data_IF_732481409777
#
_entry.id   IF_732481409777
#
_cell.length_a   1.000
_cell.length_b   1.000
_cell.length_c   1.000
_cell.angle_alpha   90.00
_cell.angle_beta   90.00
_cell.angle_gamma   90.00
#
_symmetry.space_group_name_H-M   'P 1'
#
loop_
_entity.id
_entity.type
_entity.pdbx_description
1 polymer ?
#
# COMPACT_ATOMS: atom_id res chain seq x y z
N UNK A 1 -0.80 19.61 -8.18
CA UNK A 1 -0.22 18.31 -8.56
C UNK A 1 -1.54 17.72 -9.35
N UNK A 2 -1.39 16.59 -9.90
CA UNK A 2 -2.96 16.16 -11.05
C UNK A 2 -3.66 15.24 -9.31
N UNK A 3 -5.10 14.86 -9.39
CA UNK A 3 -5.29 13.67 -8.81
C UNK A 3 -4.84 12.40 -8.72
N UNK A 4 -4.55 11.62 -8.58
CA UNK A 4 -4.36 9.87 -8.93
C UNK A 4 -5.58 9.25 -9.72
N UNK A 5 -6.65 9.89 -9.30
CA UNK A 5 -7.48 9.73 -10.45
C UNK A 5 -7.49 10.08 -11.88
N UNK A 6 -6.52 11.27 -11.93
CA UNK A 6 -6.63 12.49 -12.86
C UNK A 6 -5.48 11.21 -13.75
N UNK A 7 -3.81 11.36 -13.04
CA UNK A 7 -2.65 10.53 -13.44
C UNK A 7 -3.09 9.31 -14.19
N UNK A 8 -4.10 8.31 -13.66
CA UNK A 8 -4.23 7.09 -13.77
C UNK A 8 -5.08 7.29 -15.54
N UNK A 9 -6.10 8.05 -15.21
CA UNK A 9 -6.95 8.76 -16.67
C UNK A 9 -5.63 9.43 -18.06
N UNK A 10 -5.24 10.40 -17.44
CA UNK A 10 -4.44 11.35 -18.58
C UNK A 10 -2.95 10.53 -18.81
N UNK A 11 -2.23 9.61 -17.84
CA UNK A 11 -0.80 9.18 -18.39
C UNK A 11 -0.86 7.76 -17.81
N UNK A 12 -1.72 7.05 -17.30
CA UNK A 12 -1.92 5.77 -17.25
C UNK A 12 -1.53 4.97 -16.18
N UNK A 13 -1.65 3.38 -15.46
CA UNK A 13 -1.01 3.24 -14.16
C UNK A 13 1.07 3.01 -14.17
N UNK A 14 1.10 2.98 -15.79
CA UNK A 14 2.86 2.74 -15.73
C UNK A 14 3.39 4.53 -15.35
N UNK A 15 2.70 5.51 -16.13
CA UNK A 15 3.41 6.32 -15.52
C UNK A 15 3.40 6.69 -13.65
N UNK A 16 1.83 6.32 -13.55
CA UNK A 16 1.96 6.50 -11.79
C UNK A 16 2.89 5.66 -11.21
N UNK A 17 2.99 4.30 -11.50
CA UNK A 17 4.22 4.05 -11.30
C UNK A 17 5.27 3.89 -11.19
N UNK A 18 5.55 4.53 -12.22
CA UNK A 18 6.93 5.47 -11.88
C UNK A 18 7.56 6.55 -11.39
N UNK A 19 6.23 7.68 -10.86
CA UNK A 19 6.04 8.52 -10.19
C UNK A 19 6.65 8.03 -8.72
N UNK A 20 5.84 6.98 -8.52
CA UNK A 20 5.89 6.37 -7.00
C UNK A 20 6.73 5.80 -7.00
N UNK A 21 7.65 5.14 -7.88
CA UNK A 21 9.11 4.59 -7.70
C UNK A 21 10.02 6.23 -7.09
N UNK A 22 9.89 6.64 -7.95
CA UNK A 22 10.53 8.17 -8.15
C UNK A 22 10.88 8.93 -6.37
N UNK A 23 9.33 9.09 -6.16
CA UNK A 23 8.85 9.67 -4.82
C UNK A 23 9.37 8.87 -3.63
N UNK A 24 9.78 7.50 -3.69
CA UNK A 24 10.09 6.60 -2.57
C UNK A 24 11.68 6.72 -2.86
N UNK A 25 11.83 6.65 -4.15
CA UNK A 25 13.70 6.66 -4.29
C UNK A 25 14.40 7.98 -3.58
N UNK A 26 13.30 8.82 -3.60
CA UNK A 26 13.56 10.69 -3.66
C UNK A 26 13.39 10.78 -1.48
N UNK A 27 12.55 9.99 -1.18
CA UNK A 27 12.14 9.90 0.12
C UNK A 27 13.41 8.75 1.11
N UNK A 28 14.04 7.95 0.36
CA UNK A 28 15.24 7.33 0.77
C UNK A 28 16.42 8.23 1.06
N UNK A 29 16.51 8.89 -0.10
CA UNK A 29 17.29 9.58 -0.48
C UNK A 29 17.79 10.97 0.41
N UNK A 30 16.48 11.55 0.64
CA UNK A 30 16.61 12.47 1.83
C UNK A 30 16.96 12.37 2.96
N UNK A 31 16.42 10.75 3.29
CA UNK A 31 16.61 10.08 5.04
C UNK A 31 18.12 10.21 4.96
N UNK A 32 18.79 9.16 4.19
CA UNK A 32 19.83 8.67 4.21
C UNK A 32 20.87 9.91 4.25
N UNK A 33 20.53 11.16 3.63
CA UNK A 33 21.46 12.03 3.80
C UNK A 33 21.07 13.21 4.66
N UNK A 34 20.30 12.95 5.83
CA UNK A 34 20.38 13.41 6.98
C UNK A 34 19.44 14.94 6.84
N UNK A 35 18.42 15.10 5.53
CA UNK A 35 17.40 15.93 5.36
C UNK A 35 15.99 15.80 5.82
N UNK A 36 15.57 14.62 6.38
CA UNK A 36 14.17 14.51 6.89
C UNK A 36 14.66 14.42 8.28
N UNK A 37 16.12 14.50 9.05
CA UNK A 37 15.34 13.88 10.44
C UNK A 37 14.34 15.22 11.55
N UNK A 38 13.67 14.47 11.94
CA UNK A 38 13.33 15.41 13.19
C UNK A 38 14.08 16.47 13.72
N UNK A 39 13.52 17.11 14.77
CA UNK A 39 14.23 17.70 15.95
C UNK A 39 15.57 16.82 16.62
N UNK A 40 16.50 17.82 17.04
CA UNK A 40 17.41 17.13 17.37
C UNK A 40 17.47 16.39 18.87
N UNK A 41 16.26 15.91 19.29
CA UNK A 41 15.52 15.75 20.55
C UNK A 41 14.38 14.57 20.29
N UNK A 42 14.01 14.19 18.85
CA UNK A 42 13.09 13.21 18.60
C UNK A 42 13.56 12.01 18.01
N UNK A 43 12.53 10.86 18.28
CA UNK A 43 13.16 9.43 17.34
C UNK A 43 13.66 9.74 15.93
N UNK A 44 15.04 8.80 15.42
CA UNK A 44 15.84 9.13 14.70
C UNK A 44 14.94 8.37 13.03
N UNK A 45 13.64 7.53 12.89
CA UNK A 45 12.90 6.59 12.74
C UNK A 45 12.04 6.89 11.71
N UNK A 46 11.79 7.16 10.08
CA UNK A 46 11.24 7.38 9.41
C UNK A 46 9.96 6.48 9.38
N UNK A 47 8.61 7.34 9.44
CA UNK A 47 7.50 5.70 8.65
C UNK A 47 6.85 5.98 7.89
N UNK A 48 7.16 5.32 6.17
CA UNK A 48 6.48 5.45 5.29
C UNK A 48 5.27 4.78 5.23
N UNK A 49 3.90 5.00 5.26
CA UNK A 49 3.05 4.15 4.58
C UNK A 49 2.89 4.40 3.35
N UNK A 50 3.03 2.52 1.92
CA UNK A 50 3.22 2.92 1.05
C UNK A 50 1.64 2.57 0.48
N UNK A 51 1.62 2.93 -1.09
CA UNK A 51 0.31 2.68 -1.90
C UNK A 51 0.21 1.01 -1.69
N UNK A 52 -0.80 0.68 -2.06
CA UNK A 52 -1.55 -0.80 -2.40
C UNK A 52 -0.13 -0.98 -3.78
N UNK A 53 0.19 -0.58 -4.37
CA UNK A 53 0.74 -1.05 -5.92
C UNK A 53 2.30 -0.57 -5.61
N UNK A 54 2.70 -0.08 -4.85
CA UNK A 54 4.09 0.23 -4.66
C UNK A 54 5.13 -1.01 -5.48
N UNK A 55 4.81 -1.74 -4.51
CA UNK A 55 5.86 -3.01 -4.69
C UNK A 55 5.19 -4.31 -6.17
N UNK A 56 4.78 -4.00 -6.87
CA UNK A 56 4.20 -4.29 -7.99
C UNK A 56 5.47 -3.92 -9.08
N UNK A 57 5.92 -3.47 -9.04
CA UNK A 57 7.41 -2.81 -9.55
C UNK A 57 8.30 -3.75 -8.86
N UNK A 58 9.29 -4.90 -9.55
CA UNK A 58 11.02 -4.83 -9.22
C UNK A 58 11.79 -3.96 -8.78
N UNK A 59 11.89 -2.56 -9.20
CA UNK A 59 12.71 -2.10 -8.53
C UNK A 59 12.34 -0.99 -7.46
N UNK A 60 10.86 -0.90 -7.16
CA UNK A 60 10.21 -0.48 -6.08
C UNK A 60 10.40 -1.43 -4.27
N UNK A 61 9.72 -2.66 -5.04
CA UNK A 61 10.32 -3.78 -4.19
C UNK A 61 11.66 -4.02 -3.41
N UNK A 62 12.43 -4.59 -4.63
CA UNK A 62 14.09 -4.13 -4.28
C UNK A 62 14.31 -3.40 -3.20
N UNK A 63 14.12 -1.93 -3.75
CA UNK A 63 14.29 -1.04 -2.50
C UNK A 63 13.76 -0.93 -1.25
N UNK A 64 12.72 -0.93 -1.43
CA UNK A 64 11.61 -1.52 0.20
C UNK A 64 12.39 -2.53 1.06
N UNK A 65 13.30 -3.35 0.29
CA UNK A 65 13.59 -4.55 1.05
C UNK A 65 14.78 -4.28 1.84
N UNK A 66 15.96 -3.79 0.45
CA UNK A 66 17.00 -3.75 1.32
C UNK A 66 17.51 -1.96 2.03
N UNK A 67 16.58 -1.13 1.94
CA UNK A 67 16.47 0.25 2.62
C UNK A 67 15.85 0.41 3.73
N UNK A 68 14.68 -0.23 3.87
CA UNK A 68 13.63 -0.24 5.04
C UNK A 68 13.70 -1.67 5.80
N UNK A 69 12.93 -1.83 7.17
CA UNK A 69 12.19 -2.45 7.70
C UNK A 69 10.85 -2.41 7.24
N UNK A 70 10.39 -2.90 6.46
CA UNK A 70 9.04 -3.41 5.65
C UNK A 70 8.12 -4.32 6.54
N UNK A 71 6.96 -3.48 6.88
CA UNK A 71 6.40 -4.31 8.07
C UNK A 71 4.93 -4.52 6.91
N UNK A 72 4.47 -5.96 6.82
CA UNK A 72 3.07 -6.27 5.95
C UNK A 72 2.49 -6.11 6.87
N UNK A 73 0.61 -5.56 6.77
CA UNK A 73 -0.07 -5.43 7.50
C UNK A 73 -1.16 -6.37 6.72
N UNK A 74 -1.48 -7.47 7.03
CA UNK A 74 -1.95 -8.51 6.41
C UNK A 74 -3.73 -8.66 7.38
N UNK A 75 -4.40 -8.67 6.10
CA UNK A 75 -6.08 -8.76 6.58
C UNK A 75 -6.59 -9.53 5.67
N UNK A 76 -7.72 -10.52 6.16
CA UNK A 76 -8.40 -11.07 5.62
C UNK A 76 -9.49 -10.14 4.18
N UNK A 77 -9.99 -10.97 3.69
CA UNK A 77 -10.75 -10.55 2.37
C UNK A 77 -11.77 -9.76 3.23
N UNK A 78 -12.72 -10.33 4.41
CA UNK A 78 -13.79 -9.17 5.09
C UNK A 78 -13.22 -7.62 5.74
N UNK A 79 -12.45 -8.02 5.79
CA UNK A 79 -11.86 -7.23 6.81
C UNK A 79 -11.23 -5.36 5.64
N UNK A 80 -10.84 -6.14 3.95
CA UNK A 80 -10.50 -5.23 3.24
C UNK A 80 -12.21 -4.70 2.62
N UNK A 81 -12.75 -5.57 2.36
CA UNK A 81 -14.08 -5.37 2.08
C UNK A 81 -14.82 -4.59 2.86
N UNK A 82 -15.07 -4.41 4.27
CA UNK A 82 -15.05 -3.83 5.30
C UNK A 82 -14.56 -2.26 5.37
N UNK A 83 -12.94 -2.28 5.22
CA UNK A 83 -12.65 -0.91 5.29
C UNK A 83 -12.82 0.21 3.29
N UNK A 84 -13.18 -0.64 2.49
CA UNK A 84 -13.37 -0.36 1.45
C UNK A 84 -15.18 0.15 1.46
N UNK A 85 -15.65 -0.50 2.26
CA UNK A 85 -17.32 -0.14 2.21
C UNK A 85 -17.67 1.72 2.19
N UNK A 86 -18.31 2.34 1.08
CA UNK A 86 -18.72 3.65 1.83
C UNK A 86 -16.67 4.47 0.87
N UNK A 87 -16.02 3.87 0.45
CA UNK A 87 -15.27 5.00 -0.30
C UNK A 87 -14.52 4.07 -1.67
N UNK A 88 -15.31 4.17 -2.38
CA UNK A 88 -15.42 3.76 -4.15
C UNK A 88 -14.49 4.86 -4.87
N UNK A 89 -14.78 6.22 -4.75
CA UNK A 89 -14.44 7.51 -5.34
C UNK A 89 -12.75 7.75 -4.87
N UNK A 90 -11.98 7.58 -5.97
CA UNK A 90 -10.44 7.52 -5.93
C UNK A 90 -9.80 5.96 -5.72
N UNK A 91 -10.23 5.45 -6.43
CA UNK A 91 -9.77 3.94 -6.44
C UNK A 91 -9.70 3.45 -7.99
N UNK A 92 -8.56 3.70 -8.76
CA UNK A 92 -8.98 3.75 -10.53
C UNK A 92 -8.79 2.52 -10.49
N UNK A 93 -8.08 1.24 -10.05
CA UNK A 93 -8.16 -0.35 -10.22
C UNK A 93 -9.11 -0.90 -10.05
N UNK A 94 -9.70 -0.58 -8.81
CA UNK A 94 -10.86 -1.09 -8.40
C UNK A 94 -12.24 -1.09 -9.63
N UNK A 95 -12.04 0.02 -10.47
CA UNK A 95 -12.83 0.32 -10.97
C UNK A 95 -12.94 0.14 -12.00
N UNK A 96 -11.34 0.04 -12.61
CA UNK A 96 -11.30 -0.62 -13.51
C UNK A 96 -11.14 -2.39 -13.89
N UNK A 97 -11.59 -2.84 -12.79
CA UNK A 97 -11.77 -4.63 -13.07
C UNK A 97 -12.88 -4.60 -12.41
N UNK A 98 -13.75 -3.98 -12.44
CA UNK A 98 -15.12 -3.75 -12.35
C UNK A 98 -15.81 -4.08 -14.03
N UNK A 99 -16.09 -5.58 -14.26
CA UNK A 99 -16.69 -5.36 -15.61
C UNK A 99 -17.74 -4.56 -15.94
N UNK A 100 -17.89 -4.03 -16.88
CA UNK A 100 -19.14 -2.63 -17.68
C UNK A 100 -20.84 -4.41 -17.22
N UNK A 101 -20.80 -4.91 -16.82
CA UNK A 101 -21.72 -5.96 -17.00
C UNK A 101 -23.18 -4.83 -16.37
N UNK A 102 -24.05 -4.40 -16.64
CA UNK A 102 -25.38 -4.60 -16.59
C UNK A 102 -25.91 -5.36 -15.86
N UNK A 103 -26.71 -5.10 -14.50
CA UNK A 103 -27.25 -6.62 -13.36
C UNK A 103 -26.51 -7.64 -13.27
N UNK A 104 -27.21 -7.56 -11.60
CA UNK A 104 -26.85 -8.57 -11.17
C UNK A 104 -25.23 -8.62 -9.80
N UNK A 105 -25.53 -7.82 -8.83
CA UNK A 105 -24.79 -8.60 -7.45
C UNK A 105 -23.45 -7.49 -8.24
N UNK A 106 -23.62 -6.04 -7.86
CA UNK A 106 -22.43 -5.37 -7.41
C UNK A 106 -21.44 -5.78 -6.53
N UNK A 107 -22.21 -6.10 -4.94
CA UNK A 107 -21.17 -6.97 -3.59
C UNK A 107 -20.69 -8.09 -4.64
N UNK A 108 -20.99 -8.92 -4.99
CA UNK A 108 -19.94 -10.25 -5.97
C UNK A 108 -18.80 -9.97 -6.63
N UNK A 109 -19.30 -9.06 -7.81
CA UNK A 109 -18.20 -8.15 -8.67
C UNK A 109 -16.95 -7.67 -7.78
N UNK A 110 -17.43 -6.85 -7.29
CA UNK A 110 -16.65 -6.12 -6.16
C UNK A 110 -15.84 -6.69 -5.39
N UNK A 111 -16.49 -7.95 -4.37
CA UNK A 111 -15.65 -9.06 -3.97
C UNK A 111 -14.43 -9.73 -4.53
N UNK A 112 -14.69 -9.82 -5.77
CA UNK A 112 -13.89 -10.88 -6.83
C UNK A 112 -13.05 -10.20 -7.10
N UNK A 113 -13.12 -8.68 -7.59
CA UNK A 113 -12.16 -7.79 -7.86
C UNK A 113 -10.82 -7.38 -6.86
N UNK A 114 -12.07 -7.80 -5.42
CA UNK A 114 -10.48 -7.27 -3.72
C UNK A 114 -10.11 -8.61 -4.22
N UNK A 115 -10.21 -9.61 -3.92
CA UNK A 115 -9.79 -10.71 -4.47
C UNK A 115 -8.77 -11.26 -5.25
N UNK A 116 -9.06 -11.13 -6.30
CA UNK A 116 -7.74 -10.88 -7.74
C UNK A 116 -6.78 -9.79 -7.12
N UNK A 117 -6.92 -8.79 -6.83
CA UNK A 117 -5.82 -7.99 -6.78
C UNK A 117 -4.94 -8.37 -5.33
N UNK A 118 -5.80 -9.09 -4.48
CA UNK A 118 -5.13 -9.64 -3.25
C UNK A 118 -4.30 -10.46 -3.20
N UNK A 119 -4.61 -11.98 -4.33
CA UNK A 119 -4.05 -13.03 -5.04
C UNK A 119 -2.73 -12.32 -5.58
N UNK A 120 -3.09 -11.55 -6.48
CA UNK A 120 -1.87 -11.38 -7.59
C UNK A 120 -1.00 -10.33 -6.72
N UNK A 121 -1.20 -9.78 -5.55
CA UNK A 121 -0.50 -8.96 -4.26
C UNK A 121 0.68 -9.49 -3.37
N UNK A 122 -0.78 -10.78 -3.15
CA UNK A 122 0.30 -11.66 -2.21
C UNK A 122 1.38 -12.11 -1.38
N UNK A 123 2.47 -12.55 -2.89
CA UNK A 123 3.17 -13.22 -2.94
C UNK A 123 4.69 -11.85 -2.99
N UNK A 124 3.99 -11.05 -3.81
CA UNK A 124 4.31 -9.50 -3.30
C UNK A 124 5.13 -8.96 -2.55
N UNK A 125 3.72 -8.96 -1.59
CA UNK A 125 4.13 -8.16 0.35
C UNK A 125 4.78 -9.28 0.92
N UNK A 126 4.22 -10.64 0.82
CA UNK A 126 5.36 -11.41 1.87
C UNK A 126 6.94 -11.34 1.13
N UNK A 127 7.26 -11.00 -0.34
CA UNK A 127 9.01 -10.91 -0.71
C UNK A 127 9.26 -9.80 -0.23
N UNK A 128 8.28 -8.89 0.39
CA UNK A 128 8.74 -7.29 0.25
C UNK A 128 9.07 -6.76 1.95
N UNK A 129 8.23 -7.66 2.74
CA UNK A 129 8.10 -7.71 3.74
C UNK A 129 9.07 -8.32 4.76
N UNK A 130 9.62 -7.88 5.96
CA UNK A 130 10.67 -8.11 7.35
C UNK A 130 9.62 -9.38 8.09
N UNK A 131 8.54 -8.57 8.28
CA UNK A 131 7.26 -8.99 9.38
C UNK A 131 6.53 -8.62 9.14
N UNK A 132 5.32 -10.05 8.96
CA UNK A 132 3.68 -9.67 8.55
C UNK A 132 3.08 -9.65 9.85
N UNK A 133 2.36 -8.63 10.59
CA UNK A 133 0.70 -8.89 11.29
C UNK A 133 -0.36 -9.27 10.74
N UNK A 134 -1.19 -9.96 11.25
CA UNK A 134 -2.39 -9.94 10.68
C UNK A 134 -3.47 -9.13 11.77
N UNK A 135 -3.84 -8.64 10.96
CA UNK A 135 -5.20 -7.16 11.85
C UNK A 135 -6.24 -7.44 11.93
N UNK A 136 -6.54 -8.66 11.60
CA UNK A 136 -8.19 -9.28 11.47
C UNK A 136 -8.58 -8.83 13.06
N UNK A 137 -9.88 -8.06 13.08
CA UNK A 137 -10.33 -8.03 14.52
C UNK A 137 -9.18 -7.05 15.25
N UNK A 138 -8.18 -6.19 14.80
CA UNK A 138 -7.37 -5.60 16.17
C UNK A 138 -8.06 -4.20 15.35
N UNK A 139 -7.95 -3.85 16.97
CA UNK A 139 -7.50 -2.16 17.18
C UNK A 139 -6.35 -1.29 16.32
N UNK A 140 -6.62 0.07 16.17
CA UNK A 140 -5.30 0.88 15.64
C UNK A 140 -4.08 0.51 16.86
N UNK A 141 -4.55 0.40 18.02
CA UNK A 141 -3.37 1.04 19.13
C UNK A 141 -2.93 -0.65 19.55
N UNK A 142 -4.11 -1.72 19.26
CA UNK A 142 -3.29 -3.15 19.44
C UNK A 142 -2.14 -3.83 17.91
N UNK A 143 -2.35 -2.98 17.19
CA UNK A 143 -1.88 -3.00 16.02
C UNK A 143 -0.38 -2.05 16.46
N UNK A 144 -0.91 -1.17 16.16
CA UNK A 144 0.57 -0.14 17.31
C UNK A 144 1.81 -0.62 18.39
N UNK A 145 0.98 -1.84 19.43
CA UNK A 145 1.61 -2.45 20.11
C UNK A 145 2.76 -3.60 19.74
N UNK A 146 1.63 -4.33 18.53
CA UNK A 146 2.39 -5.16 17.92
C UNK A 146 4.00 -4.87 16.95
N UNK A 147 3.58 -3.72 16.24
CA UNK A 147 4.78 -2.90 15.94
C UNK A 147 5.93 -2.52 16.58
N UNK A 148 5.62 -2.15 17.66
CA UNK A 148 6.82 -1.76 18.62
C UNK A 148 7.37 -2.91 19.24
N UNK A 149 6.76 -3.85 19.57
CA UNK A 149 7.08 -5.02 20.13
C UNK A 149 8.11 -5.96 19.10
N UNK A 150 7.83 -5.91 17.46
CA UNK A 150 8.95 -5.70 16.63
C UNK A 150 9.83 -5.15 16.09
N UNK A 151 9.74 -4.23 17.11
CA UNK A 151 10.98 -2.83 16.48
C UNK A 151 12.05 -2.32 18.01
N UNK A 152 11.83 -3.34 19.25
CA UNK A 152 12.13 -3.99 20.20
C UNK A 152 13.39 -4.69 20.47
#
# INVERSE_FOLDING_TARGET
GLCIDRIFSEKGEKSFREMERDCLEEIIFKYENGKMQPHKDSCRHLVISLGGGTVTTSESLEKIREKTFCIYLKAGIETILSHLKGDSSGRPLLNSEKEKTEDCDNDAIFRKSVGNLMSRRENLYDRASDAVITVDGLSPEEICSAIKGLLE
#
